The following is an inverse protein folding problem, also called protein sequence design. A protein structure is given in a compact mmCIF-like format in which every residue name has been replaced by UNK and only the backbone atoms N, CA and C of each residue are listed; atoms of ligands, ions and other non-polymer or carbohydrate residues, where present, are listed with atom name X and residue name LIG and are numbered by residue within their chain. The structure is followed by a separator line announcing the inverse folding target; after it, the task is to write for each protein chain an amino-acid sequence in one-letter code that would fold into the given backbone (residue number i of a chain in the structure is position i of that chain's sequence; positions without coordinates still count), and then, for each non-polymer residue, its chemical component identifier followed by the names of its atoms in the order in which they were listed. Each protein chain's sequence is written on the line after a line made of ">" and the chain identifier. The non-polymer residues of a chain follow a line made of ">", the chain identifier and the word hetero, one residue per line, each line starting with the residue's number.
data_IF_288851271828
#
_entry.id   IF_288851271828
#
_cell.length_a   1.000
_cell.length_b   1.000
_cell.length_c   1.000
_cell.angle_alpha   90.00
_cell.angle_beta   90.00
_cell.angle_gamma   90.00
#
_symmetry.space_group_name_H-M   'P 1'
#
loop_
_entity.id
_entity.type
_entity.pdbx_description
1 polymer ?
#
# COMPACT_ATOMS: atom_id res chain seq x y z
N UNK A 1 -10.17 -14.26 -2.29
CA UNK A 1 -9.00 -14.24 -1.28
C UNK A 1 -7.78 -15.42 -1.66
N UNK A 2 -8.70 -16.21 -2.44
CA UNK A 2 -7.82 -16.85 -3.23
C UNK A 2 -6.58 -16.60 -4.68
N UNK A 3 -7.28 -15.53 -4.81
CA UNK A 3 -6.37 -14.95 -6.39
C UNK A 3 -5.22 -14.50 -5.60
N UNK A 4 -5.14 -13.49 -4.48
CA UNK A 4 -3.86 -12.74 -4.58
C UNK A 4 -3.31 -13.77 -3.46
N UNK A 5 -3.31 -14.75 -2.54
CA UNK A 5 -2.41 -15.83 -2.01
C UNK A 5 -1.78 -16.82 -2.79
N UNK A 6 -2.62 -17.72 -3.72
CA UNK A 6 -2.17 -18.38 -4.28
C UNK A 6 -1.02 -17.84 -5.72
N UNK A 7 -2.11 -16.58 -6.52
CA UNK A 7 -0.96 -15.73 -7.62
C UNK A 7 0.07 -15.27 -6.99
N UNK A 8 -0.05 -15.18 -5.85
CA UNK A 8 1.38 -14.74 -5.43
C UNK A 8 2.45 -16.01 -5.20
N UNK A 9 2.13 -17.21 -4.38
CA UNK A 9 2.72 -18.37 -4.17
C UNK A 9 2.93 -18.77 -6.02
N UNK A 10 2.15 -18.98 -7.00
CA UNK A 10 2.34 -19.43 -7.78
C UNK A 10 3.35 -18.37 -9.08
N UNK A 11 3.57 -16.82 -9.13
CA UNK A 11 4.33 -16.34 -9.29
C UNK A 11 5.89 -16.30 -8.81
N UNK A 12 5.62 -16.30 -7.47
CA UNK A 12 6.57 -16.40 -6.61
C UNK A 12 7.78 -17.99 -7.17
N UNK A 13 7.15 -19.07 -7.22
CA UNK A 13 7.85 -20.07 -7.52
C UNK A 13 8.21 -20.05 -8.86
N UNK A 14 7.67 -19.50 -9.54
CA UNK A 14 8.11 -19.22 -11.06
C UNK A 14 9.43 -18.41 -11.21
N UNK A 15 9.04 -17.17 -10.57
CA UNK A 15 10.35 -16.40 -10.68
C UNK A 15 11.39 -17.13 -9.97
N UNK A 16 10.71 -17.73 -8.53
CA UNK A 16 12.08 -18.38 -8.25
C UNK A 16 12.60 -19.49 -9.07
N UNK A 17 12.22 -19.71 -10.18
CA UNK A 17 13.53 -21.09 -11.03
C UNK A 17 13.88 -20.10 -12.21
N UNK A 18 13.65 -18.89 -12.24
CA UNK A 18 14.48 -17.90 -13.10
C UNK A 18 16.11 -17.32 -12.24
N UNK A 19 16.37 -18.08 -10.90
CA UNK A 19 17.28 -17.58 -10.33
C UNK A 19 17.37 -16.33 -9.64
N UNK A 20 18.94 -15.64 -10.30
CA UNK A 20 18.92 -13.92 -9.91
C UNK A 20 17.78 -12.99 -10.05
N UNK A 21 17.46 -12.96 -11.13
CA UNK A 21 16.46 -12.13 -11.98
C UNK A 21 15.22 -12.16 -11.12
N UNK A 22 14.74 -13.81 -10.91
CA UNK A 22 13.38 -13.73 -10.21
C UNK A 22 13.75 -13.44 -8.60
N UNK A 23 14.58 -13.35 -8.19
CA UNK A 23 14.51 -12.69 -7.18
C UNK A 23 14.58 -11.00 -6.76
N UNK A 24 14.85 -10.31 -7.95
CA UNK A 24 15.12 -8.85 -8.15
C UNK A 24 13.78 -8.80 -8.69
N UNK A 25 13.58 -9.52 -9.50
CA UNK A 25 11.38 -8.40 -9.41
C UNK A 25 10.49 -9.27 -8.37
N UNK A 26 10.95 -10.46 -7.58
CA UNK A 26 10.23 -10.29 -6.62
C UNK A 26 10.28 -9.72 -5.43
N UNK A 27 11.51 -9.17 -5.28
CA UNK A 27 11.68 -8.11 -4.22
C UNK A 27 11.42 -6.49 -4.74
N UNK A 28 11.24 -5.78 -6.02
CA UNK A 28 10.43 -5.42 -6.78
C UNK A 28 9.27 -5.68 -6.19
N UNK A 29 8.01 -6.34 -6.93
CA UNK A 29 7.26 -6.40 -6.82
C UNK A 29 6.29 -6.21 -5.41
N UNK A 30 6.89 -6.81 -4.26
CA UNK A 30 6.83 -6.93 -2.91
C UNK A 30 6.77 -5.87 -2.47
N UNK A 31 8.17 -4.39 -3.17
CA UNK A 31 7.88 -3.57 -2.61
C UNK A 31 7.34 -2.32 -2.76
N UNK A 32 6.71 -2.93 -4.43
CA UNK A 32 5.25 -1.86 -4.60
C UNK A 32 4.27 -2.21 -3.97
N UNK A 33 4.13 -3.56 -3.45
CA UNK A 33 3.02 -3.90 -2.53
C UNK A 33 2.94 -3.16 -1.01
N UNK A 34 4.40 -3.21 -0.33
CA UNK A 34 4.18 -2.54 0.83
C UNK A 34 4.06 -0.90 0.61
N UNK A 35 4.77 -0.50 -0.54
CA UNK A 35 5.14 0.73 -0.69
C UNK A 35 3.21 1.84 -0.96
N UNK A 36 2.36 0.27 -2.14
CA UNK A 36 0.75 0.70 -2.44
C UNK A 36 0.38 0.52 -0.93
N UNK A 37 0.37 -0.04 0.13
CA UNK A 37 -0.15 -0.18 1.21
C UNK A 37 0.34 1.07 1.88
N UNK A 38 1.29 1.62 2.59
CA UNK A 38 1.56 2.30 3.28
C UNK A 38 1.33 3.77 2.80
N UNK A 39 0.83 4.05 0.85
CA UNK A 39 0.14 5.10 0.50
C UNK A 39 -1.34 5.66 1.04
N UNK A 40 -2.04 4.38 0.61
CA UNK A 40 -3.01 3.90 0.88
C UNK A 40 -3.58 4.14 2.33
N UNK A 41 -2.92 3.77 3.49
CA UNK A 41 -2.92 3.86 4.89
C UNK A 41 -2.61 5.71 5.01
N UNK A 42 -1.47 6.00 4.77
CA UNK A 42 -0.65 7.32 4.75
C UNK A 42 -2.23 8.51 4.28
N UNK A 43 -2.68 8.16 3.24
CA UNK A 43 -4.14 8.83 2.73
C UNK A 43 -4.92 8.95 3.54
N UNK A 44 -5.65 7.33 4.38
CA UNK A 44 -6.58 7.90 4.42
C UNK A 44 -6.44 7.96 6.38
N UNK A 45 -5.59 8.29 6.83
CA UNK A 45 -5.20 9.30 7.62
C UNK A 45 -4.83 10.52 7.41
N UNK A 46 -4.64 10.97 6.44
CA UNK A 46 -4.39 12.65 6.12
C UNK A 46 -5.66 13.21 5.67
N UNK A 47 -6.80 12.08 5.36
CA UNK A 47 -8.27 12.52 4.88
C UNK A 47 -8.68 12.01 6.22
N UNK A 48 -8.72 11.96 7.09
CA UNK A 48 -9.16 11.45 8.58
C UNK A 48 -8.96 12.90 9.49
N UNK A 49 -7.20 13.32 9.38
CA UNK A 49 -7.03 14.67 9.76
C UNK A 49 -7.47 15.88 9.27
N UNK A 50 -7.39 15.69 8.14
CA UNK A 50 -7.57 16.86 7.35
C UNK A 50 -9.31 17.29 7.51
N UNK A 51 -9.96 16.67 7.90
CA UNK A 51 -11.37 16.82 8.29
C UNK A 51 -11.70 16.75 9.49
N UNK A 52 -10.65 17.06 10.71
CA UNK A 52 -10.80 17.47 11.72
C UNK A 52 -10.54 19.04 12.10
N UNK A 53 -9.51 19.27 10.98
CA UNK A 53 -9.07 20.62 10.68
C UNK A 53 -9.50 21.23 9.82
N UNK A 54 -10.59 21.17 8.99
CA UNK A 54 -11.44 21.84 8.70
C UNK A 54 -12.50 22.55 9.63
N UNK A 55 -13.23 21.37 10.52
CA UNK A 55 -14.20 21.03 11.51
C UNK A 55 -13.96 22.77 12.60
N UNK A 56 -12.37 22.13 13.08
CA UNK A 56 -12.13 23.21 14.12
C UNK A 56 -12.56 24.77 13.62
N UNK A 57 -11.40 25.05 12.65
CA UNK A 57 -11.19 26.22 11.30
C UNK A 57 -13.09 27.06 11.01
N UNK A 58 -14.04 26.36 11.35
CA UNK A 58 -15.45 26.58 10.99
C UNK A 58 -15.89 27.02 12.76
N UNK A 59 -15.56 26.15 13.73
CA UNK A 59 -16.01 26.44 14.65
C UNK A 59 -15.20 28.01 15.48
N UNK A 60 -13.72 28.06 14.88
CA UNK A 60 -13.19 29.41 15.53
C UNK A 60 -13.74 30.71 14.31
N UNK A 61 -14.01 30.76 13.01
CA UNK A 61 -14.86 31.29 13.06
C UNK A 61 -16.17 32.38 12.77
N UNK A 62 -16.97 31.41 13.63
CA UNK A 62 -18.06 31.77 13.92
C UNK A 62 -18.44 31.87 15.59
N UNK A 63 -16.69 32.37 15.96
CA UNK A 63 -16.46 33.28 17.27
C UNK A 63 -16.83 34.70 17.01
#
# INVERSE_FOLDING_TARGET
>A
LLLGGLGGLLMGSLFANMGALGSVLAFMVNMLVMAGIVMLAVRAFKYFKDQRKKKEDEVAWKR
#
